data_IF_651048722321
#
_entry.id   IF_651048722321
#
_cell.length_a   1.000
_cell.length_b   1.000
_cell.length_c   1.000
_cell.angle_alpha   90.00
_cell.angle_beta   90.00
_cell.angle_gamma   90.00
#
_symmetry.space_group_name_H-M   'P 1'
#
loop_
_entity.id
_entity.type
_entity.pdbx_description
1 polymer ?
#
# COMPACT_ATOMS: atom_id res chain seq x y z
N UNK A 1 10.72 0.18 -1.94
CA UNK A 1 11.86 -0.57 -2.17
C UNK A 1 12.59 -0.38 -3.31
N UNK A 2 13.71 0.08 -2.89
CA UNK A 2 14.94 0.87 -3.81
C UNK A 2 15.37 -0.13 -5.26
N UNK A 3 15.42 -0.17 -6.31
CA UNK A 3 15.75 -1.36 -6.98
C UNK A 3 16.93 -1.79 -6.47
N UNK A 4 16.78 -3.42 -6.57
CA UNK A 4 17.78 -4.28 -6.01
C UNK A 4 18.10 -5.19 -6.90
N UNK A 5 18.59 -5.66 -7.47
CA UNK A 5 19.22 -7.53 -8.32
C UNK A 5 17.92 -8.42 -7.23
N UNK A 6 17.25 -9.33 -7.71
CA UNK A 6 16.37 -10.41 -7.33
C UNK A 6 17.63 -11.55 -6.68
N UNK A 7 16.93 -11.84 -5.87
CA UNK A 7 17.92 -13.05 -5.07
C UNK A 7 17.77 -12.59 -3.51
N UNK A 8 18.54 -13.23 -2.90
CA UNK A 8 18.58 -12.81 -1.24
C UNK A 8 18.77 -11.04 -0.85
N UNK A 9 19.83 -10.20 -2.14
CA UNK A 9 19.94 -9.30 -1.34
C UNK A 9 18.29 -8.15 -1.73
N UNK A 10 17.60 -8.68 -2.46
CA UNK A 10 16.37 -8.18 -2.59
C UNK A 10 15.73 -8.48 -1.48
N UNK A 11 15.40 -9.68 -1.06
CA UNK A 11 14.45 -10.13 0.07
C UNK A 11 14.95 -10.20 1.31
N UNK A 12 16.14 -9.18 1.75
CA UNK A 12 16.93 -8.74 2.46
C UNK A 12 16.09 -6.93 2.77
N UNK A 13 16.11 -5.86 1.72
CA UNK A 13 15.47 -5.34 0.96
C UNK A 13 13.95 -4.96 1.69
N UNK A 14 13.64 -5.64 1.12
CA UNK A 14 12.03 -6.09 1.09
C UNK A 14 11.64 -6.13 3.00
N UNK A 15 12.33 -7.15 3.51
CA UNK A 15 12.37 -7.50 4.83
C UNK A 15 12.94 -6.24 5.75
N UNK A 16 13.81 -5.31 5.33
CA UNK A 16 14.00 -4.16 6.12
C UNK A 16 13.01 -2.87 6.20
N UNK A 17 12.46 -2.52 4.99
CA UNK A 17 11.38 -2.09 4.64
C UNK A 17 9.89 -2.19 5.03
N UNK A 18 9.92 -3.69 5.57
CA UNK A 18 8.19 -4.19 6.20
C UNK A 18 9.06 -3.93 7.63
N UNK A 19 9.83 -4.31 7.71
CA UNK A 19 10.31 -4.12 9.53
C UNK A 19 9.73 -2.66 9.98
N UNK A 20 10.61 -1.63 9.42
CA UNK A 20 10.62 -0.04 9.35
C UNK A 20 8.65 0.58 9.23
N UNK A 21 7.95 -0.29 8.11
CA UNK A 21 6.80 -0.07 8.05
C UNK A 21 5.78 -0.37 9.14
N UNK A 22 6.24 -1.58 9.65
CA UNK A 22 5.52 -2.14 10.93
C UNK A 22 5.88 -1.57 12.17
N UNK A 23 7.02 -1.13 12.27
CA UNK A 23 7.36 0.20 13.77
C UNK A 23 6.74 0.70 13.73
N UNK A 24 6.79 1.93 12.53
CA UNK A 24 6.08 2.99 12.34
C UNK A 24 4.79 3.67 12.34
N UNK A 25 3.63 2.04 11.91
CA UNK A 25 2.38 2.15 11.89
C UNK A 25 1.78 1.09 12.57
N UNK A 26 2.06 0.06 13.30
CA UNK A 26 1.73 -0.93 14.04
C UNK A 26 1.07 -1.64 13.23
N UNK A 27 1.29 -2.20 12.37
CA UNK A 27 0.45 -2.68 11.41
C UNK A 27 1.45 -3.34 9.82
N UNK A 28 1.19 -4.65 9.05
CA UNK A 28 1.23 -5.17 8.01
C UNK A 28 1.08 -4.12 6.94
N UNK A 29 2.24 -4.16 6.18
CA UNK A 29 1.81 -3.48 5.25
C UNK A 29 1.25 -4.43 4.23
N UNK A 30 -0.06 -3.52 3.36
CA UNK A 30 -0.95 -4.37 2.08
C UNK A 30 -0.53 -4.39 0.92
N UNK A 31 0.58 -3.29 0.32
CA UNK A 31 1.10 -3.27 -0.95
C UNK A 31 2.59 -2.75 -0.66
N UNK A 32 3.47 -3.76 -1.73
CA UNK A 32 5.01 -3.21 -1.04
C UNK A 32 5.44 -2.96 -2.68
N UNK A 33 5.87 -1.79 -3.02
CA UNK A 33 6.10 -1.38 -4.43
C UNK A 33 7.69 -1.87 -4.69
N UNK A 34 8.05 -2.19 -5.54
CA UNK A 34 9.21 -2.63 -5.81
C UNK A 34 9.97 -1.79 -6.99
N UNK A 35 10.83 -0.54 -7.16
CA UNK A 35 11.02 0.32 -7.97
C UNK A 35 11.60 -0.48 -9.45
N UNK A 36 10.88 -0.63 -10.14
CA UNK A 36 11.39 -0.97 -11.57
C UNK A 36 11.18 -2.50 -11.87
N UNK A 37 10.28 -3.17 -10.93
CA UNK A 37 10.24 -4.28 -10.54
C UNK A 37 8.69 -4.78 -10.80
N UNK A 38 8.07 -3.96 -10.40
CA UNK A 38 6.38 -4.39 -9.91
C UNK A 38 6.04 -4.40 -8.40
N UNK A 39 5.01 -4.84 -8.11
CA UNK A 39 4.28 -4.89 -6.56
C UNK A 39 4.44 -5.92 -6.18
N UNK A 40 4.00 -6.24 -4.95
CA UNK A 40 3.87 -7.40 -4.08
C UNK A 40 2.09 -6.84 -2.86
N UNK A 41 1.44 -8.27 -3.23
CA UNK A 41 -0.12 -7.15 -2.62
C UNK A 41 0.43 -8.77 -1.21
N UNK A 42 -0.49 -7.89 0.12
CA UNK A 42 -0.83 -9.21 0.81
C UNK A 42 -1.83 -8.81 1.58
N UNK A 43 -2.64 -9.77 1.69
CA UNK A 43 -3.47 -10.19 2.92
C UNK A 43 -4.07 -10.99 3.67
N UNK A 44 -5.10 -11.38 4.28
CA UNK A 44 -5.30 -12.71 4.91
C UNK A 44 -6.16 -13.57 4.48
N UNK A 45 -6.66 -13.07 3.19
CA UNK A 45 -7.62 -13.87 2.31
C UNK A 45 -7.57 -13.42 1.05
N UNK A 46 -7.96 -14.68 -0.13
CA UNK A 46 -7.67 -14.32 -1.28
C UNK A 46 -8.24 -12.52 -1.94
N UNK A 47 -9.40 -13.20 -1.14
CA UNK A 47 -10.49 -11.63 -1.37
C UNK A 47 -9.46 -10.05 -1.04
N UNK A 48 -8.96 -10.00 -0.13
CA UNK A 48 -8.24 -9.39 0.59
C UNK A 48 -6.76 -8.84 -0.33
N UNK A 49 -6.45 -9.82 -0.80
CA UNK A 49 -5.12 -9.72 -1.88
C UNK A 49 -5.49 -8.97 -3.18
N UNK A 50 -6.37 -9.48 -3.75
CA UNK A 50 -7.12 -8.69 -4.73
C UNK A 50 -8.09 -7.62 -4.94
N UNK A 51 -8.24 -7.16 -3.50
CA UNK A 51 -8.93 -5.81 -3.29
C UNK A 51 -7.56 -4.85 -2.86
N UNK A 52 -6.53 -5.08 -2.07
CA UNK A 52 -5.46 -4.65 -2.37
C UNK A 52 -4.24 -4.41 -3.57
N UNK A 53 -4.48 -5.04 -4.66
CA UNK A 53 -4.16 -5.16 -5.76
C UNK A 53 -4.79 -4.18 -6.57
N UNK A 54 -6.17 -3.94 -6.62
CA UNK A 54 -7.13 -3.21 -7.24
C UNK A 54 -6.86 -2.00 -6.99
N UNK A 55 -6.75 -1.82 -5.45
CA UNK A 55 -6.66 -0.27 -5.28
C UNK A 55 -5.77 -0.01 -5.32
N UNK A 56 -4.32 -0.73 -5.01
CA UNK A 56 -3.05 -0.43 -5.33
C UNK A 56 -3.06 0.15 -7.37
N UNK A 57 -3.80 -0.67 -8.26
CA UNK A 57 -3.91 -0.22 -9.69
C UNK A 57 -4.43 1.39 -9.91
N UNK A 58 -5.59 1.32 -8.86
CA UNK A 58 -6.49 2.55 -9.34
C UNK A 58 -5.61 3.50 -8.82
N UNK A 59 -5.12 3.37 -7.88
CA UNK A 59 -3.77 4.71 -7.19
C UNK A 59 -3.23 5.16 -8.02
N UNK A 60 -2.38 3.94 -8.63
CA UNK A 60 -1.94 4.43 -9.43
C UNK A 60 -2.08 5.26 -11.09
N UNK A 61 -3.65 4.93 -11.37
CA UNK A 61 -3.88 5.38 -12.51
C UNK A 61 -4.50 7.18 -12.15
N UNK A 62 -5.27 7.20 -11.19
CA UNK A 62 -4.95 8.49 -10.58
C UNK A 62 -3.83 9.46 -10.51
N UNK A 63 -3.15 8.93 -10.08
CA UNK A 63 -1.94 9.40 -10.08
C UNK A 63 -1.19 9.68 -11.22
N UNK A 64 -1.75 9.12 -11.91
CA UNK A 64 -0.54 9.39 -13.56
C UNK A 64 -1.65 10.17 -14.28
N UNK A 65 -3.12 10.42 -14.21
CA UNK A 65 -3.78 11.17 -14.43
C UNK A 65 -4.09 12.44 -13.83
N UNK A 66 -3.74 12.68 -12.87
CA UNK A 66 -3.23 13.70 -11.82
C UNK A 66 -1.86 14.42 -12.54
N UNK A 67 -0.72 13.55 -12.69
CA UNK A 67 0.57 14.32 -13.28
C UNK A 67 0.22 14.59 -14.10
N UNK A 68 -0.54 14.15 -15.44
CA UNK A 68 -0.74 14.65 -16.93
C UNK A 68 -1.66 15.91 -16.53
N UNK A 69 -2.22 16.36 -15.66
CA UNK A 69 -3.65 17.25 -15.74
C UNK A 69 -2.53 18.64 -15.03
N UNK A 70 -1.77 17.83 -14.35
CA UNK A 70 -0.80 19.29 -13.58
C UNK A 70 0.22 18.80 -12.51
N UNK A 71 -0.04 18.92 -11.31
CA UNK A 71 0.65 18.57 -9.62
C UNK A 71 -0.75 17.89 -8.79
N UNK A 72 -0.33 16.45 -8.31
CA UNK A 72 -1.10 16.00 -7.89
C UNK A 72 -0.93 16.58 -6.37
N UNK A 73 -2.51 16.71 -5.49
CA UNK A 73 -2.48 17.21 -4.50
C UNK A 73 -2.63 16.36 -3.59
N UNK A 74 -1.25 15.99 -2.46
CA UNK A 74 -1.81 14.98 -1.48
C UNK A 74 -2.20 15.02 0.12
N UNK A 75 -2.96 14.40 0.70
CA UNK A 75 -3.43 14.59 1.28
C UNK A 75 -2.40 14.48 3.08
N UNK A 76 -2.20 15.54 3.90
CA UNK A 76 -1.13 15.18 5.01
C UNK A 76 -1.31 13.55 5.70
N UNK A 77 0.01 13.40 6.42
CA UNK A 77 -0.17 11.88 6.88
C UNK A 77 -1.00 12.17 8.08
N UNK A 78 -0.78 12.96 8.59
CA UNK A 78 -2.22 13.19 9.80
C UNK A 78 -3.76 12.82 9.27
N UNK A 79 -3.83 13.97 8.37
CA UNK A 79 -5.48 13.66 7.96
C UNK A 79 -5.89 11.87 6.90
N UNK A 80 -4.80 11.69 6.27
CA UNK A 80 -4.96 10.08 5.48
C UNK A 80 -4.95 9.11 6.89
N UNK A 81 -4.36 9.60 8.18
CA UNK A 81 -4.18 8.71 9.38
C UNK A 81 -6.00 8.34 10.27
N UNK A 82 -6.26 9.57 10.19
CA UNK A 82 -7.31 10.15 10.50
C UNK A 82 -8.36 9.24 9.99
N UNK A 83 -8.45 9.69 8.61
CA UNK A 83 -9.43 8.91 7.58
C UNK A 83 -9.46 7.47 8.21
N UNK A 84 -8.13 6.77 7.70
CA UNK A 84 -8.14 5.27 7.81
C UNK A 84 -8.70 4.80 8.91
N UNK A 85 -8.57 5.64 10.58
CA UNK A 85 -9.02 5.00 11.77
C UNK A 85 -10.87 5.25 11.95
N UNK A 86 -11.09 6.07 11.04
CA UNK A 86 -12.62 6.30 10.87
C UNK A 86 -13.70 4.93 11.63
N UNK A 87 -14.60 4.95 12.40
CA UNK A 87 -15.44 3.91 12.69
C UNK A 87 -16.52 3.16 11.21
N UNK A 88 -17.09 4.19 10.64
CA UNK A 88 -17.54 3.84 9.07
C UNK A 88 -16.78 3.05 8.20
N UNK A 89 -14.94 3.39 7.92
CA UNK A 89 -14.15 2.63 7.40
C UNK A 89 -13.95 1.20 8.06
N UNK A 90 -13.29 1.02 9.12
CA UNK A 90 -13.73 -0.01 10.08
C UNK A 90 -14.51 -0.84 9.96
N UNK A 91 -15.59 -0.68 9.52
CA UNK A 91 -17.15 -0.62 9.56
C UNK A 91 -17.10 -1.50 7.91
N UNK A 92 -16.90 -0.91 7.05
CA UNK A 92 -16.81 -1.50 5.47
C UNK A 92 -15.96 -1.95 5.34
N UNK A 93 -14.53 -1.92 5.93
CA UNK A 93 -13.48 -2.94 5.86
C UNK A 93 -14.14 -4.35 6.08
N UNK A 94 -14.65 -4.56 7.22
CA UNK A 94 -15.00 -6.00 7.88
C UNK A 94 -15.87 -6.31 7.18
N UNK A 95 -16.77 -5.33 6.51
CA UNK A 95 -18.50 -5.97 6.05
C UNK A 95 -17.75 -6.58 4.54
N UNK A 96 -16.65 -6.02 3.86
CA UNK A 96 -16.50 -6.04 2.48
C UNK A 96 -15.36 -7.24 2.73
N UNK A 97 -14.80 -8.05 4.26
CA UNK A 97 -13.82 -8.89 3.92
C UNK A 97 -12.41 -8.50 3.62
N UNK A 98 -11.98 -7.07 3.87
CA UNK A 98 -10.95 -7.19 3.61
C UNK A 98 -9.88 -6.88 5.20
N UNK A 99 -9.95 -7.30 6.05
CA UNK A 99 -9.25 -7.47 7.51
C UNK A 99 -9.32 -9.14 7.53
#
# INVERSE_FOLDING_TARGET
>A
VPYVDPGLKLAQAIRRAVLAFVQRLARPPRVIVLANHGLITLGATPEAVMAATLMAVKAAEIFAGAVALGSPQFLSGAVAARIAGRPDELYRERMLGLR
#
